data_IF_537165205979
#
_entry.id   IF_537165205979
#
_cell.length_a   1.000
_cell.length_b   1.000
_cell.length_c   1.000
_cell.angle_alpha   90.00
_cell.angle_beta   90.00
_cell.angle_gamma   90.00
#
_symmetry.space_group_name_H-M   'P 1'
#
loop_
_entity.id
_entity.type
_entity.pdbx_description
1 polymer ?
#
# COMPACT_ATOMS: atom_id res chain seq x y z
N UNK A 1 -14.70 8.58 9.46
CA UNK A 1 -14.13 7.07 8.70
C UNK A 1 -13.60 6.83 8.13
N UNK A 2 -14.17 6.79 6.91
CA UNK A 2 -13.44 6.56 5.80
C UNK A 2 -12.22 7.17 5.93
N UNK A 3 -11.86 8.86 5.99
CA UNK A 3 -10.25 9.54 5.66
C UNK A 3 -9.64 9.06 7.10
N UNK A 4 -10.17 8.87 8.25
CA UNK A 4 -9.42 7.89 9.55
C UNK A 4 -9.00 6.74 8.66
N UNK A 5 -9.64 5.97 8.57
CA UNK A 5 -8.81 4.46 7.47
C UNK A 5 -8.36 4.92 6.31
N UNK A 6 -8.29 5.91 5.55
CA UNK A 6 -6.83 6.14 5.06
C UNK A 6 -6.02 6.76 5.33
N UNK A 7 -6.14 7.63 6.36
CA UNK A 7 -4.52 7.87 7.12
C UNK A 7 -4.47 6.31 8.11
N UNK A 8 -5.04 5.85 8.40
CA UNK A 8 -4.20 4.37 9.28
C UNK A 8 -3.53 3.36 7.95
N UNK A 9 -4.39 3.20 6.78
CA UNK A 9 -3.60 2.57 5.52
C UNK A 9 -2.55 2.79 5.50
N UNK A 10 -2.56 4.37 5.01
CA UNK A 10 -1.40 5.22 4.90
C UNK A 10 0.01 5.07 6.18
N UNK A 11 0.01 4.91 7.38
CA UNK A 11 0.49 4.89 8.58
C UNK A 11 1.12 3.49 8.30
N UNK A 12 0.40 2.71 7.82
CA UNK A 12 0.57 1.04 8.29
C UNK A 12 1.94 0.67 7.16
N UNK A 13 1.55 1.34 5.49
CA UNK A 13 2.87 1.35 4.82
C UNK A 13 3.75 1.25 5.13
N UNK A 14 3.27 3.06 5.77
CA UNK A 14 4.73 3.79 6.11
C UNK A 14 5.76 3.02 6.99
N UNK A 15 4.83 2.18 7.94
CA UNK A 15 5.97 1.65 9.22
C UNK A 15 6.13 0.57 8.47
N UNK A 16 5.83 -0.48 7.60
CA UNK A 16 6.14 -1.76 7.15
C UNK A 16 7.07 -1.00 6.37
N UNK A 17 7.01 0.17 5.65
CA UNK A 17 8.50 0.38 4.42
C UNK A 17 9.30 0.45 5.31
N UNK A 18 9.17 1.19 6.79
CA UNK A 18 10.59 0.91 7.90
C UNK A 18 11.05 0.40 8.73
N UNK A 19 9.92 -0.66 8.44
CA UNK A 19 10.39 -2.59 9.54
C UNK A 19 11.20 -2.96 8.04
N UNK A 20 10.85 -2.67 7.23
CA UNK A 20 11.62 -3.68 6.11
C UNK A 20 13.00 -3.04 5.61
N UNK A 21 13.64 -1.82 6.08
CA UNK A 21 14.61 -0.87 6.08
C UNK A 21 14.63 -0.29 5.13
N UNK A 22 13.76 0.24 4.11
CA UNK A 22 13.77 1.23 3.04
C UNK A 22 12.87 2.38 3.16
N UNK A 23 13.34 3.49 2.53
CA UNK A 23 12.97 4.52 2.07
C UNK A 23 12.08 4.30 0.77
N UNK A 24 11.07 5.56 0.92
CA UNK A 24 9.66 5.71 -0.04
C UNK A 24 10.66 7.05 -0.89
N UNK A 25 10.55 6.75 -2.06
CA UNK A 25 10.54 7.82 -3.07
C UNK A 25 9.44 8.95 -2.83
N UNK A 26 9.84 10.43 -3.36
CA UNK A 26 9.06 11.14 -3.30
C UNK A 26 7.29 11.07 -4.36
N UNK A 27 7.82 10.46 -5.27
CA UNK A 27 7.54 9.81 -6.28
C UNK A 27 6.19 8.54 -6.25
N UNK A 28 7.05 7.71 -5.59
CA UNK A 28 6.48 6.35 -4.87
C UNK A 28 5.26 6.91 -4.17
N UNK A 29 5.87 7.73 -3.07
CA UNK A 29 4.90 7.93 -2.28
C UNK A 29 3.77 8.55 -2.52
N UNK A 30 3.69 9.91 -3.43
CA UNK A 30 2.65 10.27 -3.86
C UNK A 30 1.42 9.34 -4.73
N UNK A 31 2.33 8.07 -5.40
CA UNK A 31 1.25 7.33 -6.13
C UNK A 31 0.88 6.44 -4.93
N UNK A 32 1.50 5.93 -3.86
CA UNK A 32 0.68 4.85 -2.91
C UNK A 32 -0.75 5.31 -2.40
N UNK A 33 0.03 6.98 -2.24
CA UNK A 33 -1.31 7.77 -1.39
C UNK A 33 -2.58 7.64 -2.44
N UNK A 34 -2.74 7.85 -3.40
CA UNK A 34 -3.32 8.39 -4.79
C UNK A 34 -3.95 6.78 -4.60
N UNK A 35 -3.30 5.85 -4.18
CA UNK A 35 -3.83 3.90 -4.30
C UNK A 35 -4.93 3.81 -3.22
N UNK A 36 -3.99 4.37 -2.38
CA UNK A 36 -5.12 4.16 -0.95
C UNK A 36 -6.46 5.11 -1.22
N UNK A 37 -6.11 6.15 -1.57
CA UNK A 37 -7.21 6.92 -1.69
C UNK A 37 -8.19 6.68 -3.03
N UNK A 38 -7.70 6.09 -3.87
CA UNK A 38 -8.67 5.58 -4.90
C UNK A 38 -9.49 4.14 -4.57
N UNK A 39 -8.79 3.31 -3.80
CA UNK A 39 -9.32 2.11 -3.09
C UNK A 39 -10.08 2.13 -2.18
N UNK A 40 -9.91 3.00 -1.21
CA UNK A 40 -10.94 3.07 -0.24
C UNK A 40 -12.20 3.76 -0.67
N UNK A 41 -12.03 5.36 -1.59
CA UNK A 41 -13.22 5.58 -1.95
C UNK A 41 -13.95 4.81 -2.81
N UNK A 42 -13.69 3.72 -3.24
CA UNK A 42 -14.78 2.54 -3.95
C UNK A 42 -15.43 1.93 -2.85
N UNK A 43 -14.95 1.66 -1.30
CA UNK A 43 -15.69 1.14 -0.56
C UNK A 43 -16.80 1.77 -0.58
N UNK A 44 -17.90 0.82 0.08
CA UNK A 44 -19.41 0.84 0.43
C UNK A 44 -19.30 1.74 2.39
N UNK A 45 -20.36 2.31 2.71
CA UNK A 45 -20.05 2.64 3.90
C UNK A 45 -20.18 1.49 5.29
N UNK A 46 -20.95 0.63 4.73
CA UNK A 46 -21.13 -0.92 5.31
C UNK A 46 -19.15 -1.22 5.58
N UNK A 47 -18.81 -1.57 4.74
CA UNK A 47 -17.33 -2.19 4.29
C UNK A 47 -16.06 -1.04 5.35
N UNK A 48 -16.43 0.09 4.98
CA UNK A 48 -15.09 1.06 5.63
C UNK A 48 -15.45 1.16 7.49
N UNK A 49 -16.18 0.69 7.90
CA UNK A 49 -17.31 0.76 9.12
C UNK A 49 -17.14 -0.49 9.22
N UNK A 50 -17.34 -2.03 8.68
CA UNK A 50 -16.65 -3.09 9.16
C UNK A 50 -14.98 -2.82 9.43
N UNK A 51 -14.80 -4.04 11.11
CA UNK A 51 -13.70 -3.74 11.66
C UNK A 51 -12.57 -4.77 10.89
N UNK A 52 -13.44 -6.36 9.92
CA UNK A 52 -12.70 -7.11 9.46
C UNK A 52 -12.37 -6.23 8.09
N UNK A 53 -13.04 -5.73 7.06
CA UNK A 53 -13.12 -5.28 6.00
C UNK A 53 -11.61 -3.74 6.22
N UNK A 54 -11.59 -3.25 7.48
CA UNK A 54 -10.63 -2.73 7.79
C UNK A 54 -9.36 -3.34 7.67
N UNK A 55 -9.50 -4.50 8.67
CA UNK A 55 -8.21 -4.85 8.96
C UNK A 55 -7.52 -5.51 7.29
N UNK A 56 -8.65 -6.14 6.63
CA UNK A 56 -8.17 -6.64 5.45
C UNK A 56 -7.34 -5.64 4.89
N UNK A 57 -8.24 -4.57 4.61
CA UNK A 57 -7.34 -3.56 3.82
C UNK A 57 -5.85 -2.83 4.27
N UNK A 58 -5.79 -3.25 5.32
CA UNK A 58 -4.82 -2.73 6.18
C UNK A 58 -3.39 -4.07 6.05
N UNK A 59 -4.17 -5.55 5.91
CA UNK A 59 -2.94 -6.26 5.67
C UNK A 59 -2.42 -6.02 3.72
N UNK A 60 -3.58 -5.96 3.27
CA UNK A 60 -3.40 -6.13 1.84
C UNK A 60 -2.14 -4.89 1.52
N UNK A 61 -2.59 -4.13 1.89
CA UNK A 61 -1.39 -2.89 1.79
C UNK A 61 0.25 -2.93 2.03
N UNK A 62 0.30 -3.96 3.42
CA UNK A 62 1.60 -4.02 3.48
C UNK A 62 2.08 -5.45 2.87
N UNK A 63 1.68 -6.21 1.96
CA UNK A 63 1.37 -7.45 1.23
C UNK A 63 1.99 -6.65 -0.01
N UNK A 64 1.57 -5.38 -0.78
CA UNK A 64 1.85 -4.41 -1.62
C UNK A 64 3.36 -3.74 -1.13
N UNK A 65 3.55 -3.52 -0.21
CA UNK A 65 5.12 -2.87 0.39
C UNK A 65 5.63 -4.56 0.75
N UNK A 66 5.24 -5.26 0.77
CA UNK A 66 6.65 -6.50 0.55
C UNK A 66 6.75 -6.82 -0.77
N UNK A 67 5.62 -6.68 -1.84
CA UNK A 67 6.00 -6.91 -3.29
C UNK A 67 6.84 -5.85 -4.12
N UNK A 68 6.97 -4.88 -3.39
CA UNK A 68 7.32 -3.64 -3.59
C UNK A 68 9.00 -3.87 -2.68
N UNK A 69 9.20 -4.07 -1.78
CA UNK A 69 10.70 -4.80 -1.58
C UNK A 69 11.15 -5.71 -1.99
N UNK A 70 10.55 -6.85 -2.33
CA UNK A 70 11.09 -7.56 -3.33
C UNK A 70 11.53 -7.94 -4.57
N UNK A 71 10.89 -6.91 -5.24
CA UNK A 71 10.91 -6.05 -6.91
C UNK A 71 12.24 -5.02 -6.57
N UNK A 72 12.25 -4.44 -5.28
CA UNK A 72 13.54 -3.86 -5.25
C UNK A 72 14.65 -4.47 -5.06
N UNK A 73 14.91 -5.10 -4.36
CA UNK A 73 15.76 -6.12 -4.01
C UNK A 73 16.55 -6.82 -5.23
N UNK A 74 15.52 -7.66 -6.00
CA UNK A 74 15.70 -8.51 -7.10
C UNK A 74 16.35 -7.68 -8.25
N UNK A 75 15.90 -6.15 -7.95
CA UNK A 75 16.80 -5.03 -8.78
C UNK A 75 18.22 -4.71 -7.97
N UNK A 76 18.54 -5.37 -7.16
CA UNK A 76 20.09 -4.56 -6.41
C UNK A 76 19.53 -2.99 -5.52
N UNK A 77 18.51 -2.65 -5.44
CA UNK A 77 18.07 -1.68 -4.62
C UNK A 77 17.32 -2.07 -3.23
N UNK A 78 18.57 -1.47 -2.80
CA UNK A 78 18.52 -1.97 -0.94
C UNK A 78 18.15 -1.13 0.01
N UNK A 79 18.04 0.43 -0.40
CA UNK A 79 17.63 1.61 0.54
C UNK A 79 16.64 2.03 0.18
N UNK A 80 15.87 1.93 -1.43
CA UNK A 80 14.95 2.78 -1.47
C UNK A 80 13.35 2.16 -2.33
N UNK A 81 12.43 2.10 -2.43
CA UNK A 81 11.16 1.86 -3.04
C UNK A 81 10.58 3.23 -3.87
N UNK A 82 10.83 2.49 -5.57
CA UNK A 82 11.00 3.54 -6.75
C UNK A 82 9.63 3.34 -7.15
N UNK A 83 9.13 4.33 -8.59
CA UNK A 83 8.02 4.06 -8.56
C UNK A 83 7.81 2.33 -9.63
N UNK A 84 9.21 2.30 -10.31
CA UNK A 84 9.04 0.94 -10.86
C UNK A 84 9.32 -0.24 -9.98
N UNK A 85 9.09 -0.15 -8.45
CA UNK A 85 8.98 -1.20 -7.65
C UNK A 85 7.63 -0.89 -7.00
N UNK A 86 6.57 0.16 -6.71
CA UNK A 86 5.07 0.57 -6.69
C UNK A 86 4.62 0.13 -8.57
N UNK A 87 4.92 0.28 -9.49
CA UNK A 87 4.11 -0.34 -10.51
C UNK A 87 4.18 -1.35 -10.88
N UNK A 88 5.05 -2.26 -10.45
CA UNK A 88 5.65 -4.15 -10.62
C UNK A 88 4.41 -4.45 -9.57
N UNK A 89 4.73 -4.09 -8.23
CA UNK A 89 4.00 -4.69 -7.26
C UNK A 89 2.61 -4.59 -7.58
N UNK A 90 2.20 -2.91 -7.64
CA UNK A 90 0.50 -3.00 -8.69
C UNK A 90 -0.08 -3.46 -9.61
N UNK A 91 0.86 -3.81 -10.08
CA UNK A 91 0.60 -5.14 -11.52
C UNK A 91 0.46 -6.43 -11.03
N UNK A 92 1.77 -6.91 -9.94
CA UNK A 92 1.48 -8.31 -9.44
C UNK A 92 0.12 -8.46 -8.47
N UNK A 93 -0.02 -7.91 -7.50
CA UNK A 93 -1.21 -7.71 -6.26
C UNK A 93 -2.70 -7.82 -6.57
N UNK A 94 -3.01 -7.34 -7.52
CA UNK A 94 -4.07 -7.53 -8.48
C UNK A 94 -4.50 -9.24 -8.24
N UNK A 95 -5.81 -9.72 -7.33
CA UNK A 95 -6.98 -8.58 -7.27
C UNK A 95 -7.06 -8.20 -5.71
N UNK A 96 -5.89 -7.89 -5.23
CA UNK A 96 -6.49 -7.46 -3.50
C UNK A 96 -7.13 -6.56 -3.49
N UNK A 97 -8.65 -6.68 -3.13
CA UNK A 97 -9.30 -5.68 -2.23
C UNK A 97 -9.17 -5.13 -1.45
N UNK A 98 -9.33 -3.70 -1.33
CA UNK A 98 -9.79 -2.34 -2.42
C UNK A 98 -9.09 -2.22 -3.10
N UNK A 99 -8.03 -2.93 -3.36
CA UNK A 99 -6.71 -2.06 -4.39
C UNK A 99 -6.81 -1.94 -5.95
N UNK A 100 -7.30 -2.95 -6.22
CA UNK A 100 -7.69 -3.43 -7.57
C UNK A 100 -9.27 -3.22 -7.77
#
# INVERSE_FOLDING_TARGET
MREDLKVRILRRAQSKVRELGFVMTSVAQTDLVEFINQGVDRMTSSQYDSEIDRLRAERNIETLIESMSKNAKSRNLNESLDFRSFSSAKSSICPLWPFC
#
